data_IF_819437189963
#
_entry.id   IF_819437189963
#
_cell.length_a   1.000
_cell.length_b   1.000
_cell.length_c   1.000
_cell.angle_alpha   90.00
_cell.angle_beta   90.00
_cell.angle_gamma   90.00
#
_symmetry.space_group_name_H-M   'P 1'
#
loop_
_entity.id
_entity.type
_entity.pdbx_description
1 polymer ?
#
# COMPACT_ATOMS: atom_id res chain seq x y z
N UNK A 1 23.64 3.82 16.04
CA UNK A 1 23.04 5.62 15.96
C UNK A 1 24.13 5.80 14.69
N UNK A 2 23.53 5.58 13.22
CA UNK A 2 24.18 6.75 12.63
C UNK A 2 23.50 7.78 11.98
N UNK A 3 23.97 9.02 12.38
CA UNK A 3 23.70 10.12 12.16
C UNK A 3 22.97 9.96 10.53
N UNK A 4 21.84 10.36 9.78
CA UNK A 4 21.27 10.94 8.60
C UNK A 4 22.36 11.80 7.83
N UNK A 5 23.17 11.56 7.47
CA UNK A 5 24.29 12.71 6.91
C UNK A 5 23.56 13.71 5.90
N UNK A 6 23.80 14.91 6.06
CA UNK A 6 22.92 15.93 5.54
C UNK A 6 23.49 15.90 3.87
N UNK A 7 23.08 15.10 3.25
CA UNK A 7 23.15 15.09 1.89
C UNK A 7 22.10 15.16 1.30
N UNK A 8 21.83 16.42 1.07
CA UNK A 8 21.13 17.22 -0.15
C UNK A 8 19.79 16.78 -0.42
N UNK A 9 19.21 16.86 0.56
CA UNK A 9 17.83 17.25 0.65
C UNK A 9 17.39 18.19 -0.37
N UNK A 10 17.16 18.68 -1.39
CA UNK A 10 17.09 19.22 -2.32
C UNK A 10 16.00 20.89 -1.65
N UNK A 11 16.24 21.45 -1.07
CA UNK A 11 15.46 22.63 -0.02
C UNK A 11 14.36 23.22 -1.07
N UNK A 12 14.94 23.15 -2.42
CA UNK A 12 14.10 23.95 -3.47
C UNK A 12 12.87 22.85 -3.49
N UNK A 13 12.83 21.38 -3.59
CA UNK A 13 11.68 20.37 -3.83
C UNK A 13 11.04 20.73 -2.35
N UNK A 14 11.33 20.65 -1.25
CA UNK A 14 10.59 20.57 -0.07
C UNK A 14 9.95 21.15 0.05
N UNK A 15 10.43 22.51 -0.20
CA UNK A 15 9.59 24.38 -0.13
C UNK A 15 8.20 24.12 -1.28
N UNK A 16 8.54 23.89 -2.35
CA UNK A 16 7.69 23.45 -3.45
C UNK A 16 6.62 22.26 -3.06
N UNK A 17 6.58 21.27 -2.35
CA UNK A 17 6.15 20.67 -1.38
C UNK A 17 5.23 21.24 -0.14
N UNK A 18 5.68 21.81 0.45
CA UNK A 18 5.02 22.30 1.58
C UNK A 18 4.51 23.65 1.34
N UNK A 19 4.67 24.44 0.34
CA UNK A 19 3.52 25.76 -0.29
C UNK A 19 2.40 25.23 -0.69
N UNK A 20 2.37 23.56 -1.01
CA UNK A 20 1.03 22.88 -1.27
C UNK A 20 0.55 22.13 -1.13
N UNK A 21 1.10 21.92 0.39
CA UNK A 21 -0.06 21.24 1.13
C UNK A 21 -1.02 22.08 1.98
N UNK A 22 -2.33 22.32 1.27
CA UNK A 22 -3.34 23.29 2.06
C UNK A 22 -3.33 22.83 3.23
N UNK A 23 -3.53 24.32 4.16
CA UNK A 23 -3.58 24.39 5.73
C UNK A 23 -4.74 25.30 5.61
N UNK A 24 -5.68 24.98 4.56
CA UNK A 24 -7.18 25.62 5.00
C UNK A 24 -8.49 24.57 3.63
N UNK A 25 -8.45 23.48 4.27
CA UNK A 25 -8.99 22.30 3.68
C UNK A 25 -11.02 22.67 3.82
N UNK A 26 -10.61 23.86 4.93
CA UNK A 26 -12.41 24.21 5.00
C UNK A 26 -12.67 25.39 4.33
N UNK A 27 -12.13 26.01 3.27
CA UNK A 27 -12.65 27.46 2.49
C UNK A 27 -12.88 27.15 1.59
N UNK A 28 -12.92 26.00 0.68
CA UNK A 28 -13.12 25.78 -0.63
C UNK A 28 -14.45 25.30 -0.41
N UNK A 29 -15.43 25.43 -0.85
CA UNK A 29 -16.89 25.00 -1.48
C UNK A 29 -16.50 24.41 -2.77
N UNK A 30 -16.82 23.02 -2.85
CA UNK A 30 -16.76 22.18 -3.76
C UNK A 30 -18.00 21.82 -4.34
N UNK A 31 -17.92 22.71 -5.65
CA UNK A 31 -19.68 22.51 -6.42
C UNK A 31 -19.00 20.56 -6.74
N UNK A 32 -20.26 20.16 -6.42
CA UNK A 32 -20.46 18.62 -6.31
C UNK A 32 -21.17 18.27 -7.72
N UNK A 33 -21.29 18.97 -8.81
CA UNK A 33 -21.98 18.74 -9.73
C UNK A 33 -21.45 18.04 -10.99
N UNK A 34 -20.13 17.64 -11.21
CA UNK A 34 -19.10 17.64 -12.50
C UNK A 34 -18.82 16.74 -12.40
N UNK A 35 -19.26 15.22 -12.31
CA UNK A 35 -18.54 13.79 -12.55
C UNK A 35 -19.56 12.52 -13.21
N UNK A 36 -19.80 12.79 -14.32
CA UNK A 36 -20.47 11.63 -14.66
C UNK A 36 -19.43 10.60 -15.88
N UNK A 37 -19.31 9.09 -15.36
CA UNK A 37 -18.76 8.54 -15.50
C UNK A 37 -18.25 8.26 -17.15
N UNK A 38 -17.64 9.65 -17.59
CA UNK A 38 -17.56 9.43 -19.04
C UNK A 38 -16.66 8.77 -19.88
N UNK A 39 -17.20 7.70 -20.25
CA UNK A 39 -16.76 6.13 -21.30
C UNK A 39 -15.50 6.35 -21.88
N UNK A 40 -14.92 6.27 -22.28
CA UNK A 40 -13.61 6.00 -23.09
C UNK A 40 -14.08 6.00 -24.02
N UNK A 41 -13.57 7.25 -25.11
CA UNK A 41 -14.09 7.08 -26.33
C UNK A 41 -14.61 8.74 -26.89
N UNK A 42 -14.53 9.31 -25.91
CA UNK A 42 -14.70 10.50 -26.45
C UNK A 42 -13.49 11.81 -26.68
N UNK A 43 -13.33 12.55 -27.75
CA UNK A 43 -12.11 13.04 -27.93
C UNK A 43 -12.03 14.02 -27.52
N UNK A 44 -12.79 14.56 -26.69
CA UNK A 44 -12.68 15.83 -25.49
C UNK A 44 -11.63 15.97 -24.79
N UNK A 45 -11.33 14.51 -24.13
CA UNK A 45 -10.03 14.68 -23.31
C UNK A 45 -8.93 15.09 -23.95
N UNK A 46 -8.80 15.52 -25.31
CA UNK A 46 -7.65 15.87 -26.01
C UNK A 46 -7.36 17.29 -26.23
N UNK A 47 -8.40 18.06 -26.07
CA UNK A 47 -8.59 19.67 -26.33
C UNK A 47 -8.57 20.00 -24.72
N UNK A 48 -8.58 19.30 -23.59
CA UNK A 48 -7.89 19.78 -22.15
C UNK A 48 -6.76 19.66 -22.13
N UNK A 49 -6.09 18.67 -23.08
CA UNK A 49 -4.45 18.26 -22.94
C UNK A 49 -3.33 19.77 -23.15
N UNK A 50 -4.25 20.45 -23.29
CA UNK A 50 -3.36 21.68 -23.83
C UNK A 50 -2.60 22.84 -22.99
N UNK A 51 -3.50 22.71 -21.40
CA UNK A 51 -2.71 23.61 -20.79
C UNK A 51 -2.40 22.51 -19.05
N UNK A 52 -2.14 20.85 -19.62
CA UNK A 52 -2.03 20.22 -18.59
C UNK A 52 -0.31 19.46 -19.15
N UNK A 53 0.39 19.17 -17.90
CA UNK A 53 1.39 18.30 -18.25
C UNK A 53 1.25 17.19 -18.77
N UNK A 54 1.93 16.15 -19.82
CA UNK A 54 1.52 14.62 -20.21
C UNK A 54 1.48 14.16 -18.95
N UNK A 55 2.61 14.30 -17.86
CA UNK A 55 2.34 13.89 -16.26
C UNK A 55 0.80 13.94 -14.83
N UNK A 56 0.84 14.86 -15.52
CA UNK A 56 -0.98 15.14 -14.63
C UNK A 56 -1.71 14.62 -15.63
N UNK A 57 -1.34 13.90 -16.61
CA UNK A 57 -2.74 13.70 -17.18
C UNK A 57 -2.83 11.82 -16.79
N UNK A 58 -1.31 11.35 -16.96
CA UNK A 58 -1.45 10.13 -17.00
C UNK A 58 -1.82 9.94 -15.57
N UNK A 59 -1.51 10.64 -14.42
CA UNK A 59 -2.06 10.17 -13.03
C UNK A 59 -3.31 10.65 -13.03
N UNK A 60 -3.84 11.78 -13.40
CA UNK A 60 -5.20 12.01 -13.32
C UNK A 60 -6.27 10.62 -14.05
N UNK A 61 -6.00 10.26 -14.78
CA UNK A 61 -6.56 9.47 -15.85
C UNK A 61 -6.46 7.81 -15.08
N UNK A 62 -5.79 8.02 -15.19
CA UNK A 62 -4.91 6.20 -14.36
C UNK A 62 -5.12 5.85 -12.74
N UNK A 63 -4.33 7.12 -12.04
CA UNK A 63 -4.00 6.79 -10.46
C UNK A 63 -4.62 6.73 -9.55
N UNK A 64 -4.48 5.29 -8.76
CA UNK A 64 -5.28 5.60 -7.38
C UNK A 64 -4.96 5.29 -6.61
N UNK A 65 -5.28 5.64 -5.22
CA UNK A 65 -4.52 5.16 -4.26
C UNK A 65 -4.75 4.38 -3.43
N UNK A 66 -4.09 3.31 -3.19
CA UNK A 66 -4.92 1.96 -2.43
C UNK A 66 -3.89 2.27 -1.09
N UNK A 67 -4.45 2.02 -0.25
CA UNK A 67 -4.28 1.94 1.33
C UNK A 67 -4.31 0.36 1.92
N UNK A 68 -3.28 -0.28 2.12
CA UNK A 68 -3.14 -1.82 2.06
C UNK A 68 -3.08 -1.77 3.61
N UNK A 69 -3.78 -2.71 4.29
CA UNK A 69 -3.44 -3.47 5.71
C UNK A 69 -4.37 -4.57 5.76
N UNK A 70 -4.17 -5.25 7.03
CA UNK A 70 -4.52 -6.62 7.39
C UNK A 70 -5.66 -6.52 8.21
N UNK A 71 -7.12 -7.11 7.60
CA UNK A 71 -8.21 -6.92 8.83
C UNK A 71 -8.09 -7.28 10.06
N UNK A 72 -7.87 -8.50 9.72
CA UNK A 72 -7.45 -9.27 11.09
C UNK A 72 -6.16 -8.89 12.05
N UNK A 73 -5.60 -7.64 12.10
CA UNK A 73 -4.47 -7.44 13.22
C UNK A 73 -5.54 -6.73 14.34
N UNK A 74 -5.14 -6.84 15.50
CA UNK A 74 -5.24 -6.19 16.50
C UNK A 74 -4.93 -4.70 17.08
N UNK A 75 -5.62 -3.35 16.42
CA UNK A 75 -5.14 -2.34 17.30
C UNK A 75 -5.25 -2.56 18.59
N UNK A 76 -4.21 -1.09 18.86
CA UNK A 76 -4.33 -0.64 20.80
C UNK A 76 -5.95 -0.99 20.85
N UNK A 77 -6.59 -0.05 20.27
CA UNK A 77 -7.91 -0.65 21.07
C UNK A 77 -8.25 -1.81 21.30
N UNK A 78 -7.48 -2.73 21.20
CA UNK A 78 -7.97 -4.51 21.13
C UNK A 78 -8.94 -4.72 20.17
N UNK A 79 -9.56 -4.19 18.94
CA UNK A 79 -10.27 -4.44 18.30
C UNK A 79 -9.73 -4.48 16.71
N UNK A 80 -10.51 -5.46 16.11
CA UNK A 80 -9.43 -5.64 14.41
C UNK A 80 -9.35 -4.96 13.88
N UNK A 81 -8.63 -4.45 12.39
CA UNK A 81 -8.89 -3.51 11.78
C UNK A 81 -10.06 -3.76 11.17
N UNK A 82 -11.02 -4.94 10.49
CA UNK A 82 -12.03 -5.04 10.36
C UNK A 82 -12.87 -4.10 11.10
N UNK A 83 -13.02 -4.81 12.51
CA UNK A 83 -13.80 -4.45 13.46
C UNK A 83 -14.06 -2.60 13.54
N UNK A 84 -12.65 -2.16 12.98
CA UNK A 84 -12.58 -0.81 13.81
C UNK A 84 -13.33 -0.15 12.75
N UNK A 85 -13.17 -0.38 10.88
CA UNK A 85 -13.64 0.13 10.01
C UNK A 85 -15.20 -0.01 9.91
N UNK A 86 -15.88 -1.02 10.13
CA UNK A 86 -17.01 -1.51 10.04
C UNK A 86 -17.25 -0.46 11.56
N UNK A 87 -16.57 -0.42 12.76
CA UNK A 87 -17.75 0.73 13.78
C UNK A 87 -17.62 2.33 13.54
N UNK A 88 -15.94 2.99 12.84
CA UNK A 88 -16.18 3.94 13.10
C UNK A 88 -16.30 4.32 11.73
N UNK A 89 -16.24 3.83 10.29
CA UNK A 89 -16.07 4.79 9.37
C UNK A 89 -14.66 5.27 8.27
N UNK A 90 -13.76 5.46 9.18
CA UNK A 90 -12.72 5.76 9.31
C UNK A 90 -11.36 4.88 8.86
N UNK A 91 -10.50 5.04 8.17
CA UNK A 91 -9.35 4.70 7.93
C UNK A 91 -8.47 5.13 9.21
N UNK A 92 -8.01 4.58 10.21
CA UNK A 92 -7.21 5.58 10.48
C UNK A 92 -5.36 4.85 10.38
N UNK A 93 -4.79 6.07 10.67
CA UNK A 93 -3.07 5.65 10.18
C UNK A 93 -2.99 4.85 11.32
N UNK A 94 -1.38 4.78 11.60
CA UNK A 94 -0.08 4.13 12.15
C UNK A 94 -0.24 4.27 13.13
N UNK A 95 0.07 6.20 13.69
CA UNK A 95 0.14 6.33 15.48
C UNK A 95 -1.29 6.30 16.05
N UNK A 96 -2.16 6.36 15.70
CA UNK A 96 -3.89 6.22 16.03
C UNK A 96 -3.80 4.63 16.02
N UNK A 97 -3.56 3.68 15.00
CA UNK A 97 -3.80 1.76 15.29
C UNK A 97 -2.65 1.50 16.38
N UNK A 98 -1.15 1.84 16.05
CA UNK A 98 -0.09 1.69 16.71
C UNK A 98 0.36 -0.04 16.03
N UNK A 99 -0.61 -0.30 14.64
CA UNK A 99 0.08 -1.42 14.06
C UNK A 99 0.55 -0.49 12.86
N UNK A 100 1.94 -1.42 12.81
CA UNK A 100 2.91 -1.10 11.95
C UNK A 100 3.47 -2.02 11.04
N UNK A 101 3.84 -1.45 9.63
CA UNK A 101 3.90 -2.65 8.47
C UNK A 101 5.37 -1.87 8.10
N UNK A 102 5.95 -0.90 9.10
CA UNK A 102 7.50 -0.48 8.18
C UNK A 102 7.98 0.24 9.41
N UNK A 103 7.94 -0.17 10.40
CA UNK A 103 8.16 0.72 11.34
C UNK A 103 7.94 1.51 12.20
N UNK A 104 7.60 1.66 13.56
CA UNK A 104 6.99 2.71 14.18
C UNK A 104 7.25 3.70 15.08
N UNK A 105 7.61 4.96 15.62
CA UNK A 105 8.15 6.05 16.54
C UNK A 105 9.23 6.68 15.41
N UNK A 106 10.39 6.53 16.21
CA UNK A 106 11.46 7.95 16.09
C UNK A 106 11.76 7.72 14.63
N UNK A 107 11.78 6.36 13.73
CA UNK A 107 11.94 6.28 12.28
C UNK A 107 10.94 7.00 11.25
N UNK A 108 9.91 6.58 12.02
CA UNK A 108 8.75 7.23 10.83
C UNK A 108 8.58 9.30 11.36
N UNK A 109 9.14 9.36 12.12
CA UNK A 109 8.74 10.92 12.84
C UNK A 109 9.88 11.26 11.64
N UNK A 110 10.95 10.62 12.11
CA UNK A 110 12.43 11.34 11.65
C UNK A 110 12.38 11.25 9.74
N UNK A 111 11.35 10.71 9.10
CA UNK A 111 10.98 10.40 7.91
C UNK A 111 9.78 11.23 7.49
N UNK A 112 9.37 11.61 8.01
CA UNK A 112 7.90 12.76 8.01
C UNK A 112 8.73 13.92 8.09
N UNK A 113 9.71 14.17 9.10
CA UNK A 113 10.36 15.49 9.26
C UNK A 113 10.71 16.00 8.35
N UNK A 114 11.75 14.96 7.76
CA UNK A 114 12.34 15.03 6.46
C UNK A 114 11.46 15.40 5.36
N UNK A 115 10.30 14.52 4.93
CA UNK A 115 9.45 14.99 3.96
C UNK A 115 8.66 15.88 3.78
N UNK A 116 8.30 16.49 4.98
CA UNK A 116 6.97 17.68 5.46
C UNK A 116 8.06 18.51 5.91
N UNK A 117 9.18 19.06 6.34
CA UNK A 117 9.67 19.84 6.69
C UNK A 117 9.36 20.34 7.95
N UNK A 118 9.33 19.27 9.08
CA UNK A 118 8.22 18.98 10.35
C UNK A 118 6.92 19.59 10.76
N UNK A 119 6.03 19.44 9.31
CA UNK A 119 4.79 19.75 9.58
C UNK A 119 3.72 19.11 10.64
N UNK A 120 4.39 17.50 10.69
CA UNK A 120 3.95 16.66 11.49
C UNK A 120 4.30 16.48 12.98
N UNK A 121 5.70 17.26 13.00
CA UNK A 121 6.51 16.91 14.72
C UNK A 121 6.51 18.17 15.26
N UNK A 122 5.68 18.87 14.77
CA UNK A 122 5.09 20.19 15.78
C UNK A 122 4.21 19.96 16.83
N UNK A 123 4.80 20.65 18.61
CA UNK A 123 3.76 20.12 19.62
C UNK A 123 2.37 19.71 19.11
N UNK A 124 2.11 20.27 18.31
CA UNK A 124 0.58 20.65 18.65
C UNK A 124 -0.11 19.53 17.49
N UNK A 125 0.67 19.24 16.53
CA UNK A 125 0.02 17.78 15.90
C UNK A 125 -0.30 16.88 16.35
N UNK A 126 -1.59 16.53 16.43
CA UNK A 126 -2.25 15.11 16.64
C UNK A 126 -2.17 13.89 15.76
N UNK A 127 -1.63 12.49 16.25
CA UNK A 127 -1.51 11.46 15.55
C UNK A 127 -2.91 11.37 14.25
N UNK A 128 -3.85 11.76 14.63
CA UNK A 128 -4.97 12.08 13.61
C UNK A 128 -5.09 12.87 12.52
N UNK A 129 -3.83 13.95 12.44
CA UNK A 129 -3.53 14.56 11.61
C UNK A 129 -2.48 14.00 10.53
N UNK A 130 -2.03 13.05 11.33
CA UNK A 130 -0.53 12.75 10.26
C UNK A 130 -0.92 11.80 8.90
N UNK A 131 -0.19 11.43 8.14
CA UNK A 131 -1.04 11.18 6.75
C UNK A 131 -1.20 9.55 6.74
N UNK A 132 -1.85 9.11 5.90
CA UNK A 132 -2.19 7.77 5.97
C UNK A 132 -1.26 7.77 4.70
N UNK A 133 -0.31 6.11 4.84
CA UNK A 133 0.18 5.63 4.33
C UNK A 133 -0.13 4.23 2.97
N UNK A 134 0.17 4.74 1.96
CA UNK A 134 0.09 3.37 0.56
C UNK A 134 0.55 3.93 -0.65
N UNK A 135 -0.10 3.32 -1.86
CA UNK A 135 0.51 2.95 -2.98
C UNK A 135 0.07 3.70 -3.61
N UNK A 136 0.54 4.71 -4.73
CA UNK A 136 0.08 4.90 -6.26
C UNK A 136 -0.57 3.27 -6.82
N UNK A 137 -1.31 3.39 -7.82
CA UNK A 137 -1.99 2.06 -8.50
C UNK A 137 -1.88 2.95 -9.82
N UNK A 138 -1.02 2.88 -10.74
CA UNK A 138 -1.05 3.49 -12.22
C UNK A 138 -2.14 2.21 -12.64
N UNK A 139 -1.31 1.22 -13.11
CA UNK A 139 -1.70 0.00 -13.81
C UNK A 139 -3.02 -0.81 -13.83
N UNK A 140 -3.83 -0.17 -12.50
CA UNK A 140 -4.78 -1.42 -11.32
C UNK A 140 -4.53 -2.76 -11.10
N UNK A 141 -3.18 -2.83 -10.62
CA UNK A 141 -3.13 -4.30 -10.07
C UNK A 141 -4.21 -4.85 -9.67
N UNK A 142 -4.38 -6.18 -9.80
CA UNK A 142 -5.69 -7.01 -8.88
C UNK A 142 -5.38 -6.81 -7.45
N UNK A 143 -4.32 -7.09 -7.55
CA UNK A 143 -3.43 -7.09 -5.54
C UNK A 143 -2.90 -6.19 -5.27
N UNK A 144 -3.07 -5.11 -5.93
CA UNK A 144 -3.16 -3.40 -5.86
C UNK A 144 -1.27 -3.22 -5.92
N UNK A 145 -0.59 -1.80 -5.84
CA UNK A 145 0.43 -1.58 -6.07
C UNK A 145 1.72 -1.75 -4.76
N UNK A 146 1.54 -2.27 -3.88
CA UNK A 146 2.07 -2.41 -2.59
C UNK A 146 1.49 -3.47 -1.59
N UNK A 147 0.76 -4.84 -2.05
CA UNK A 147 0.78 -5.90 -1.26
C UNK A 147 1.26 -6.20 -0.60
N UNK A 148 2.94 -5.77 -0.30
CA UNK A 148 3.67 -6.09 1.34
C UNK A 148 3.08 -5.54 2.17
N UNK A 149 2.09 -4.58 2.34
CA UNK A 149 1.82 -3.86 3.37
C UNK A 149 0.38 -4.32 3.99
N UNK A 150 0.30 -5.35 3.36
CA UNK A 150 -1.25 -6.11 3.76
C UNK A 150 -1.99 -6.85 2.51
N UNK A 151 -2.93 -7.80 3.20
CA UNK A 151 -3.24 -8.46 1.96
C UNK A 151 -4.68 -8.17 1.37
N UNK A 152 -5.33 -7.06 2.07
CA UNK A 152 -6.17 -6.02 1.44
C UNK A 152 -5.68 -4.74 1.45
N UNK A 153 -6.79 -3.96 0.27
CA UNK A 153 -6.46 -2.68 0.28
C UNK A 153 -7.73 -1.57 0.24
N UNK A 154 -7.98 -0.83 0.57
CA UNK A 154 -8.86 0.47 0.30
C UNK A 154 -8.59 1.35 -0.94
N UNK A 155 -9.20 0.55 -1.80
CA UNK A 155 -8.54 1.59 -3.29
C UNK A 155 -9.74 3.08 -3.33
N UNK A 156 -8.99 3.99 -3.65
CA UNK A 156 -9.83 5.34 -3.15
C UNK A 156 -10.21 5.86 -4.47
N UNK A 157 -10.81 7.00 -4.19
CA UNK A 157 -12.20 7.65 -5.66
C UNK A 157 -10.55 8.60 -5.85
N UNK A 158 -10.90 8.99 -7.15
CA UNK A 158 -9.56 9.83 -7.84
C UNK A 158 -9.26 11.48 -7.28
N UNK A 159 -10.60 11.73 -6.45
CA UNK A 159 -10.44 12.76 -6.20
C UNK A 159 -9.55 13.24 -4.64
N UNK A 160 -9.05 12.20 -4.16
CA UNK A 160 -8.21 11.89 -2.87
C UNK A 160 -6.69 11.91 -3.82
N UNK A 161 -6.70 12.00 -5.02
CA UNK A 161 -5.22 12.78 -4.80
C UNK A 161 -5.07 13.49 -5.16
N UNK A 162 -5.87 14.74 -5.12
CA UNK A 162 -5.34 16.34 -4.76
C UNK A 162 -5.06 16.55 -3.64
N UNK A 163 -4.97 15.55 -2.53
CA UNK A 163 -4.57 15.68 -1.35
C UNK A 163 -3.35 14.52 -0.74
N UNK A 164 -2.99 14.17 -1.53
CA UNK A 164 -1.59 13.22 -1.93
C UNK A 164 -0.45 13.92 -1.99
N UNK A 165 0.71 13.67 -1.59
CA UNK A 165 2.13 13.44 -2.06
C UNK A 165 2.71 12.31 -2.27
N UNK A 166 3.35 11.98 -3.06
CA UNK A 166 3.95 10.68 -3.75
C UNK A 166 5.72 10.78 -3.64
N UNK A 167 6.28 9.92 -2.88
CA UNK A 167 7.55 9.38 -3.87
C UNK A 167 7.78 7.65 -3.88
N UNK A 168 8.93 8.07 -4.85
CA UNK A 168 9.61 6.91 -5.52
C UNK A 168 10.13 6.02 -4.90
N UNK A 169 9.19 5.22 -4.35
CA UNK A 169 10.12 4.02 -3.40
C UNK A 169 8.94 4.14 -1.61
N UNK A 170 9.27 3.88 -0.63
CA UNK A 170 9.26 3.97 0.43
C UNK A 170 10.23 5.33 1.59
N UNK A 171 9.65 6.08 1.87
CA UNK A 171 10.11 6.65 2.57
C UNK A 171 11.11 6.73 3.65
N UNK A 172 11.03 5.14 4.25
CA UNK A 172 12.38 5.20 5.09
C UNK A 172 13.53 5.15 4.72
N UNK A 173 13.68 4.86 2.82
CA UNK A 173 14.54 5.19 1.83
C UNK A 173 15.63 6.84 1.53
N UNK A 174 14.75 7.61 2.34
CA UNK A 174 14.68 9.34 1.54
C UNK A 174 14.82 9.06 0.94
N UNK A 175 13.40 8.67 -0.43
CA UNK A 175 13.64 8.84 -1.93
C UNK A 175 13.90 10.46 -2.19
N UNK A 176 14.76 10.72 -3.29
CA UNK A 176 14.71 12.13 -3.74
C UNK A 176 13.56 12.34 -4.82
N UNK A 177 12.99 11.87 -5.78
CA UNK A 177 12.24 11.87 -6.76
C UNK A 177 10.52 11.81 -5.61
N UNK A 178 10.01 13.23 -5.50
CA UNK A 178 8.86 13.51 -4.72
C UNK A 178 8.34 14.61 -5.44
N UNK A 179 6.78 14.37 -5.31
CA UNK A 179 6.08 15.51 -5.93
C UNK A 179 4.43 15.10 -5.34
N UNK A 180 3.65 16.09 -6.40
CA UNK A 180 1.55 16.05 -5.99
C UNK A 180 1.60 15.52 -7.43
N UNK A 181 0.11 15.71 -7.34
CA UNK A 181 -0.60 15.55 -8.62
C UNK A 181 -0.14 16.25 -9.60
N UNK A 182 -0.07 17.90 -9.14
CA UNK A 182 0.15 18.97 -10.21
C UNK A 182 1.94 19.13 -10.44
N UNK A 183 2.80 18.25 -9.61
CA UNK A 183 4.37 18.65 -10.07
C UNK A 183 4.39 17.14 -9.68
N UNK A 184 4.06 16.12 -10.85
CA UNK A 184 4.73 14.27 -11.01
C UNK A 184 5.72 13.99 -11.91
N UNK A 185 6.29 15.27 -13.02
CA UNK A 185 7.33 15.01 -13.64
C UNK A 185 8.79 14.29 -12.61
N UNK A 186 9.31 14.32 -11.85
CA UNK A 186 10.06 14.15 -10.71
C UNK A 186 9.41 12.25 -10.58
N UNK A 187 8.60 11.87 -10.39
CA UNK A 187 8.15 10.57 -9.89
C UNK A 187 8.29 9.84 -11.56
N UNK A 188 7.36 10.66 -12.91
CA UNK A 188 7.23 9.64 -14.09
C UNK A 188 9.19 9.81 -14.20
N UNK A 189 9.60 10.64 -14.12
CA UNK A 189 11.07 10.47 -14.75
C UNK A 189 11.63 9.94 -13.89
N UNK A 190 11.52 9.27 -12.91
CA UNK A 190 12.78 8.35 -12.08
C UNK A 190 11.29 6.62 -12.04
N UNK A 191 10.71 6.69 -12.70
CA UNK A 191 9.74 5.74 -13.44
C UNK A 191 10.12 5.05 -14.28
N UNK A 192 10.42 6.61 -15.68
CA UNK A 192 11.21 5.83 -16.68
C UNK A 192 12.48 5.16 -16.69
N UNK A 193 12.90 6.08 -16.05
CA UNK A 193 14.49 5.35 -15.67
C UNK A 193 14.25 3.95 -14.92
N UNK A 194 13.85 3.61 -14.09
CA UNK A 194 13.78 2.20 -13.80
C UNK A 194 13.58 1.35 -14.42
N UNK A 195 12.34 1.59 -15.31
CA UNK A 195 12.85 0.82 -16.52
C UNK A 195 13.16 0.51 -17.04
N UNK A 196 13.73 1.40 -18.14
CA UNK A 196 15.09 1.45 -18.98
C UNK A 196 16.35 0.68 -18.57
N UNK A 197 16.73 1.50 -17.27
CA UNK A 197 17.93 0.26 -16.46
C UNK A 197 17.21 -0.85 -16.33
N UNK A 198 16.38 -1.15 -16.46
CA UNK A 198 16.37 -2.61 -16.09
C UNK A 198 16.66 -3.07 -14.55
N UNK A 199 16.36 -2.22 -13.73
CA UNK A 199 16.94 -1.85 -12.13
C UNK A 199 15.39 -2.81 -11.42
N UNK A 200 15.84 -4.46 -11.72
CA UNK A 200 15.15 -5.31 -11.13
C UNK A 200 16.20 -5.78 -9.68
N UNK A 201 16.46 -4.31 -9.28
CA UNK A 201 16.88 -4.21 -7.92
C UNK A 201 16.15 -4.34 -6.58
N UNK A 202 15.27 -5.39 -6.67
CA UNK A 202 15.15 -6.31 -5.48
C UNK A 202 15.70 -6.62 -5.57
N UNK A 203 16.82 -6.56 -4.75
CA UNK A 203 18.46 -7.81 -4.29
C UNK A 203 17.47 -9.29 -3.64
N UNK A 204 16.06 -9.24 -3.55
CA UNK A 204 15.51 -10.34 -2.47
C UNK A 204 14.45 -11.15 -3.39
N UNK A 205 14.35 -11.00 -4.78
CA UNK A 205 13.37 -11.93 -5.56
C UNK A 205 13.00 -11.25 -6.62
N UNK A 206 12.06 -11.98 -7.43
CA UNK A 206 11.86 -12.14 -8.67
C UNK A 206 11.05 -10.14 -8.96
N UNK A 207 11.93 -9.64 -9.55
CA UNK A 207 11.61 -8.26 -9.79
C UNK A 207 10.18 -8.16 -10.73
N UNK A 208 9.09 -7.83 -10.25
CA UNK A 208 8.11 -7.24 -11.41
C UNK A 208 7.95 -5.56 -10.89
N UNK A 209 8.68 -4.73 -11.94
CA UNK A 209 8.51 -3.32 -12.09
C UNK A 209 6.70 -2.57 -12.25
N UNK A 210 6.30 -2.04 -11.74
CA UNK A 210 5.11 -1.52 -11.79
C UNK A 210 4.80 -2.01 -13.10
N UNK A 211 5.73 -1.37 -14.15
CA UNK A 211 5.36 -1.52 -15.76
C UNK A 211 5.68 -2.70 -16.34
N UNK A 212 6.81 -3.30 -15.79
CA UNK A 212 7.68 -4.27 -16.23
C UNK A 212 8.59 -3.38 -17.35
N UNK A 213 9.72 -4.15 -18.16
CA UNK A 213 10.55 -3.51 -18.94
C UNK A 213 10.44 -2.76 -20.33
N UNK A 214 9.56 -2.52 -20.48
CA UNK A 214 8.30 -2.51 -21.51
C UNK A 214 8.15 -0.97 -21.95
N UNK A 215 8.67 0.20 -20.91
CA UNK A 215 7.92 1.20 -20.87
C UNK A 215 9.29 2.31 -20.85
N UNK A 216 10.01 2.15 -21.57
CA UNK A 216 11.04 3.14 -22.47
C UNK A 216 10.77 4.83 -22.43
N UNK A 217 9.25 5.47 -22.64
CA UNK A 217 9.01 6.40 -23.00
C UNK A 217 7.77 6.86 -22.87
N UNK A 218 7.18 7.63 -22.31
CA UNK A 218 5.47 8.66 -22.04
C UNK A 218 5.00 7.60 -22.59
N UNK A 219 5.05 7.32 -24.90
CA UNK A 219 3.74 6.68 -24.96
C UNK A 219 3.84 5.24 -24.58
N UNK A 220 4.68 4.77 -24.76
CA UNK A 220 4.94 3.13 -24.20
C UNK A 220 4.20 3.38 -23.02
N UNK A 221 4.07 3.94 -22.21
CA UNK A 221 3.78 3.52 -20.35
C UNK A 221 2.37 3.97 -20.14
N UNK A 222 1.81 4.97 -21.76
CA UNK A 222 0.57 5.38 -21.77
C UNK A 222 -0.24 4.07 -22.20
N UNK A 223 0.53 3.40 -22.93
CA UNK A 223 0.10 2.35 -24.19
C UNK A 223 0.07 1.34 -23.28
N UNK A 224 0.68 1.11 -22.22
CA UNK A 224 0.82 0.05 -21.17
C UNK A 224 -0.40 0.58 -20.11
N UNK A 225 -0.77 1.75 -19.60
CA UNK A 225 -1.66 1.91 -19.02
C UNK A 225 -3.24 1.43 -19.67
N UNK A 226 -3.56 1.90 -20.66
CA UNK A 226 -4.54 1.34 -21.32
C UNK A 226 -4.82 0.12 -21.81
N UNK A 227 -3.32 -0.71 -21.88
CA UNK A 227 -4.27 -2.78 -21.93
C UNK A 227 -3.92 -3.08 -20.57
N UNK A 228 -3.90 -2.48 -20.00
CA UNK A 228 -3.84 -2.62 -18.04
C UNK A 228 -2.73 -4.04 -17.79
N UNK A 229 -2.95 -4.65 -16.71
CA UNK A 229 -1.51 -5.76 -16.30
C UNK A 229 -1.90 -6.50 -17.09
N UNK A 230 -0.79 -7.02 -17.91
CA UNK A 230 -0.33 -8.24 -18.60
C UNK A 230 -0.30 -9.47 -17.50
N UNK A 231 -1.25 -10.50 -18.08
CA UNK A 231 -1.10 -11.71 -17.27
C UNK A 231 0.39 -11.73 -16.45
N UNK A 232 0.54 -12.02 -15.72
CA UNK A 232 2.28 -12.46 -15.10
C UNK A 232 2.77 -13.68 -15.14
N UNK A 233 3.69 -13.65 -15.86
CA UNK A 233 4.09 -14.86 -16.63
C UNK A 233 5.41 -15.78 -15.14
N UNK A 234 5.42 -15.17 -13.79
CA UNK A 234 5.59 -16.13 -12.56
C UNK A 234 4.84 -15.44 -11.63
N UNK A 235 4.68 -16.45 -10.29
CA UNK A 235 4.04 -16.29 -9.67
C UNK A 235 4.69 -14.64 -8.75
N UNK A 236 4.33 -14.51 -7.35
CA UNK A 236 4.69 -13.20 -6.74
C UNK A 236 4.67 -11.92 -7.49
N UNK A 237 5.04 -11.09 -6.41
CA UNK A 237 5.03 -9.91 -6.34
C UNK A 237 6.30 -8.92 -6.27
N UNK A 238 7.22 -8.13 -6.85
CA UNK A 238 7.57 -6.94 -6.25
C UNK A 238 7.69 -6.30 -4.26
N UNK A 239 8.58 -6.49 -3.85
CA UNK A 239 7.89 -6.08 -2.67
C UNK A 239 8.61 -4.60 -2.31
N UNK A 240 9.30 -3.80 -2.78
CA UNK A 240 9.79 -2.02 -3.08
C UNK A 240 9.50 -1.25 -4.30
N UNK A 241 9.01 -2.00 -5.15
CA UNK A 241 8.84 -1.43 -6.33
C UNK A 241 7.42 -0.44 -6.73
N UNK A 242 7.60 0.22 -6.04
CA UNK A 242 6.47 1.02 -5.65
C UNK A 242 5.98 2.46 -5.76
N UNK A 243 5.23 3.48 -6.22
CA UNK A 243 5.40 4.59 -5.35
C UNK A 243 4.63 4.96 -4.57
N UNK A 244 4.78 5.51 -3.09
CA UNK A 244 4.25 5.48 -2.32
C UNK A 244 3.58 6.54 -2.36
N UNK A 245 2.44 6.66 -1.45
CA UNK A 245 1.43 7.67 -1.45
C UNK A 245 1.49 8.13 0.37
N UNK A 246 1.39 9.72 0.19
CA UNK A 246 0.90 9.97 1.25
C UNK A 246 -0.50 10.40 1.37
N UNK A 247 -1.75 10.11 1.57
CA UNK A 247 -2.67 10.86 2.14
C UNK A 247 -3.02 12.03 3.22
N UNK A 248 -2.95 13.19 2.50
CA UNK A 248 -3.31 14.45 4.31
C UNK A 248 -4.84 14.19 4.10
N UNK A 249 -4.79 14.49 5.47
CA UNK A 249 -6.25 14.80 6.26
C UNK A 249 -7.16 13.22 6.39
N UNK A 250 -7.91 13.07 6.88
CA UNK A 250 -8.90 11.54 7.43
C UNK A 250 -9.35 11.32 6.08
N UNK A 251 -9.34 9.98 6.14
CA UNK A 251 -10.10 9.22 4.87
C UNK A 251 -11.61 8.17 5.38
N UNK A 252 -12.77 8.78 5.08
CA UNK A 252 -13.87 8.43 5.19
C UNK A 252 -14.59 7.75 4.53
N UNK A 253 -14.44 6.45 4.73
CA UNK A 253 -14.87 5.26 3.78
C UNK A 253 -16.29 5.77 3.08
N UNK A 254 -17.34 6.35 3.36
CA UNK A 254 -18.27 6.48 2.88
C UNK A 254 -18.27 7.33 1.23
N UNK A 255 -17.29 8.45 1.50
CA UNK A 255 -16.99 9.05 0.93
C UNK A 255 -15.76 9.05 0.07
N UNK A 256 -14.97 8.59 0.19
CA UNK A 256 -13.34 8.77 0.19
C UNK A 256 -13.03 7.06 -0.84
N UNK A 257 -13.97 6.45 -0.88
CA UNK A 257 -13.43 4.70 -1.13
C UNK A 257 -14.21 4.21 -2.23
N UNK A 258 -13.56 3.68 -3.34
CA UNK A 258 -14.58 3.52 -4.58
C UNK A 258 -14.48 2.00 -4.50
N UNK A 259 -13.59 0.95 -4.08
CA UNK A 259 -13.59 -0.47 -3.87
C UNK A 259 -12.77 -0.59 -2.19
N UNK A 260 -13.36 -2.18 -1.68
CA UNK A 260 -12.29 -2.57 -1.13
C UNK A 260 -11.88 -3.78 -1.91
N UNK A 261 -10.48 -4.47 -2.08
CA UNK A 261 -10.23 -5.45 -2.50
C UNK A 261 -9.44 -6.47 -1.52
N UNK A 262 -9.60 -7.58 -1.52
CA UNK A 262 -9.73 -8.46 -0.79
C UNK A 262 -9.04 -9.95 -1.26
N UNK A 263 -8.15 -10.57 -0.37
CA UNK A 263 -7.57 -12.13 -0.44
C UNK A 263 -8.44 -12.88 -0.50
N UNK A 264 -8.94 -13.58 -1.22
CA UNK A 264 -9.53 -14.89 -0.99
C UNK A 264 -9.47 -15.83 -0.39
N UNK A 265 -8.44 -16.16 0.43
CA UNK A 265 -8.41 -17.17 2.16
C UNK A 265 -9.26 -16.66 2.88
N UNK A 266 -10.16 -15.54 3.24
CA UNK A 266 -11.07 -15.33 3.94
C UNK A 266 -12.09 -14.79 4.00
N UNK A 267 -12.76 -15.60 2.33
CA UNK A 267 -14.27 -15.57 2.40
C UNK A 267 -14.85 -16.52 3.08
N UNK A 268 -14.14 -17.38 3.63
CA UNK A 268 -15.36 -18.25 4.28
C UNK A 268 -15.59 -17.85 5.48
N UNK A 269 -14.63 -16.45 6.36
CA UNK A 269 -14.47 -16.57 7.44
C UNK A 269 -15.38 -15.46 8.08
N UNK A 270 -15.26 -15.60 9.43
CA UNK A 270 -16.06 -13.86 10.16
C UNK A 270 -15.20 -12.86 9.70
N UNK A 271 -14.23 -12.49 9.04
CA UNK A 271 -13.94 -11.29 8.94
C UNK A 271 -14.08 -10.93 7.33
N UNK A 272 -14.29 -12.00 6.05
CA UNK A 272 -14.54 -11.90 4.94
C UNK A 272 -16.26 -11.55 5.38
N UNK A 273 -17.40 -12.12 6.04
CA UNK A 273 -18.34 -11.17 6.52
C UNK A 273 -18.23 -10.19 7.13
N UNK A 274 -17.64 -9.60 7.75
CA UNK A 274 -17.48 -8.13 8.01
C UNK A 274 -16.82 -7.36 6.80
N UNK A 275 -16.58 -7.74 5.84
CA UNK A 275 -15.86 -7.28 5.14
C UNK A 275 -16.75 -6.72 3.68
N UNK A 276 -17.80 -7.73 3.54
CA UNK A 276 -19.13 -7.82 2.88
C UNK A 276 -19.72 -7.04 3.79
N UNK A 277 -19.76 -6.77 4.71
CA UNK A 277 -21.09 -5.92 6.06
C UNK A 277 -20.74 -4.41 5.78
N UNK A 278 -18.94 -4.54 6.06
CA UNK A 278 -18.32 -2.72 5.53
C UNK A 278 -18.87 -2.24 4.18
N UNK A 279 -18.67 -2.78 2.94
CA UNK A 279 -18.40 -2.62 1.44
C UNK A 279 -19.85 -2.36 1.30
N UNK A 280 -21.13 -2.99 1.99
CA UNK A 280 -22.46 -2.33 1.62
C UNK A 280 -23.10 -1.40 2.44
N UNK A 281 -22.69 -1.20 3.46
CA UNK A 281 -23.12 -0.11 5.07
C UNK A 281 -22.55 0.91 4.48
N UNK A 282 -20.99 0.91 3.68
CA UNK A 282 -20.56 2.49 3.24
C UNK A 282 -20.27 2.49 1.67
N UNK A 283 -21.20 1.89 0.92
CA UNK A 283 -21.73 1.97 -0.37
C UNK A 283 -20.67 1.53 -1.29
N UNK A 284 -19.29 1.10 -1.32
CA UNK A 284 -18.49 0.80 -2.14
C UNK A 284 -18.36 -0.98 -2.61
N UNK A 285 -17.75 -0.98 -3.54
CA UNK A 285 -17.42 -2.39 -4.32
C UNK A 285 -16.91 -3.24 -3.26
N UNK A 286 -17.02 -4.57 -3.06
CA UNK A 286 -15.74 -5.38 -2.67
C UNK A 286 -15.38 -6.73 -3.51
N UNK A 287 -14.02 -6.29 -4.13
CA UNK A 287 -13.63 -7.08 -5.15
C UNK A 287 -12.27 -8.43 -4.29
N UNK A 288 -12.06 -9.43 -4.68
CA UNK A 288 -11.26 -10.78 -4.66
C UNK A 288 -10.49 -10.61 -5.94
N UNK A 289 -9.34 -10.45 -5.32
CA UNK A 289 -8.27 -10.68 -6.49
C UNK A 289 -7.85 -12.07 -5.92
N UNK A 290 -6.73 -12.30 -6.56
CA UNK A 290 -6.13 -13.76 -6.87
C UNK A 290 -5.74 -14.79 -5.80
N UNK A 291 -5.49 -13.95 -4.45
CA UNK A 291 -4.63 -14.57 -3.64
C UNK A 291 -3.01 -14.92 -3.78
N UNK A 292 -2.57 -14.92 -2.37
CA UNK A 292 -1.26 -15.39 -2.12
C UNK A 292 -1.10 -16.96 -1.46
N UNK A 293 -0.54 -18.23 -2.01
CA UNK A 293 -0.99 -19.47 -1.94
C UNK A 293 0.77 -19.96 -1.96
N UNK A 294 1.20 -20.35 -0.72
CA UNK A 294 2.69 -21.48 -1.00
C UNK A 294 2.66 -22.26 -0.20
N UNK A 295 3.37 -23.53 -0.58
CA UNK A 295 3.59 -23.98 -0.10
C UNK A 295 4.50 -24.03 1.13
N UNK A 296 4.54 -24.42 2.31
CA UNK A 296 5.62 -24.37 3.92
C UNK A 296 7.00 -24.43 3.67
N UNK A 297 7.08 -25.90 2.51
CA UNK A 297 8.27 -26.51 2.39
C UNK A 297 9.07 -25.78 1.50
N UNK A 298 8.04 -24.83 0.55
CA UNK A 298 8.74 -23.84 -0.38
C UNK A 298 9.04 -22.69 0.11
N UNK A 299 8.82 -22.19 1.60
CA UNK A 299 9.29 -20.75 1.81
C UNK A 299 11.15 -20.53 1.84
N UNK A 300 11.63 -20.05 1.11
CA UNK A 300 12.85 -20.04 0.90
C UNK A 300 13.96 -19.78 2.10
N UNK A 301 14.72 -20.63 2.10
CA UNK A 301 15.54 -20.87 3.44
C UNK A 301 16.14 -19.68 4.13
N UNK A 302 16.73 -18.81 2.77
CA UNK A 302 17.58 -17.26 2.87
C UNK A 302 16.39 -16.35 2.87
N UNK A 303 15.56 -16.27 2.40
CA UNK A 303 14.60 -14.92 2.84
C UNK A 303 14.25 -14.78 3.81
N UNK A 304 14.36 -13.56 4.11
CA UNK A 304 14.18 -13.46 5.98
C UNK A 304 14.56 -13.97 6.97
N UNK A 305 15.18 -15.21 6.63
CA UNK A 305 16.31 -16.19 7.78
C UNK A 305 15.31 -17.61 8.34
N UNK A 306 15.59 -18.54 8.39
CA UNK A 306 15.45 -19.67 8.78
C UNK A 306 14.26 -19.62 9.70
N UNK A 307 13.99 -18.39 11.04
CA UNK A 307 13.15 -18.64 11.79
C UNK A 307 11.82 -18.65 10.96
N UNK A 308 11.51 -17.64 9.89
CA UNK A 308 10.35 -17.47 8.91
C UNK A 308 10.12 -18.92 8.65
N UNK A 309 10.71 -19.41 7.66
CA UNK A 309 10.38 -21.18 6.82
C UNK A 309 10.05 -21.64 8.16
N UNK A 310 10.74 -22.12 9.10
CA UNK A 310 10.21 -22.76 10.80
C UNK A 310 8.89 -22.67 10.77
N UNK A 311 8.86 -21.30 11.09
CA UNK A 311 7.51 -20.78 11.69
C UNK A 311 6.22 -20.73 10.47
N UNK A 312 6.41 -20.73 9.33
CA UNK A 312 5.96 -20.94 7.84
C UNK A 312 5.73 -22.37 8.68
N UNK A 313 6.38 -23.31 8.41
CA UNK A 313 5.87 -24.61 8.70
C UNK A 313 5.26 -24.73 9.87
N UNK A 314 5.52 -24.55 10.82
CA UNK A 314 4.67 -24.81 12.51
C UNK A 314 3.18 -24.23 12.25
N UNK A 315 2.91 -22.64 11.47
CA UNK A 315 1.21 -22.80 11.19
C UNK A 315 0.60 -23.18 10.48
N UNK A 316 1.45 -23.74 9.51
CA UNK A 316 0.63 -24.82 8.18
C UNK A 316 0.17 -25.89 9.11
N UNK A 317 1.37 -26.64 10.06
CA UNK A 317 0.74 -27.82 10.60
C UNK A 317 -0.69 -27.24 11.84
N UNK A 318 -0.21 -26.10 12.33
CA UNK A 318 -0.79 -26.25 13.38
C UNK A 318 -2.49 -25.55 13.29
N UNK A 319 -2.67 -24.61 12.09
CA UNK A 319 -3.78 -24.11 11.82
C UNK A 319 -3.80 -24.07 10.40
N UNK A 320 -3.72 -25.07 9.09
CA UNK A 320 -3.58 -25.58 8.40
C UNK A 320 -4.65 -26.63 8.09
N UNK A 321 -4.93 -26.93 7.05
CA UNK A 321 -6.16 -28.02 6.39
C UNK A 321 -5.11 -29.51 6.38
N UNK A 322 -3.99 -29.23 6.42
CA UNK A 322 -2.91 -30.83 6.39
C UNK A 322 -2.73 -30.42 4.87
N UNK A 323 -2.51 -29.65 3.94
CA UNK A 323 -2.09 -29.41 2.84
C UNK A 323 -0.57 -29.17 2.79
N UNK A 324 0.02 -28.45 3.56
CA UNK A 324 1.56 -27.76 4.03
C UNK A 324 0.96 -26.76 3.68
N UNK A 325 -0.09 -25.85 2.94
CA UNK A 325 -0.32 -24.74 2.34
C UNK A 325 -0.55 -23.44 3.47
N UNK A 326 0.17 -22.34 2.85
CA UNK A 326 0.10 -20.89 4.03
C UNK A 326 -0.43 -19.88 3.18
N UNK A 327 -1.60 -18.94 3.67
CA UNK A 327 -2.01 -17.82 2.64
C UNK A 327 -1.90 -17.09 3.67
N UNK A 328 -2.90 -15.82 3.47
CA UNK A 328 -3.27 -14.92 4.20
C UNK A 328 -3.87 -14.92 5.46
N UNK A 329 -4.88 -15.71 5.34
CA UNK A 329 -5.97 -16.01 6.68
C UNK A 329 -5.15 -16.70 7.54
N UNK A 330 -4.01 -17.97 7.36
CA UNK A 330 -3.12 -18.12 8.42
C UNK A 330 -2.22 -17.78 8.95
N UNK A 331 -1.65 -16.75 8.14
CA UNK A 331 -0.70 -15.90 8.78
C UNK A 331 -1.25 -15.18 9.84
N UNK A 332 -2.64 -14.32 9.42
CA UNK A 332 -3.53 -13.58 10.04
C UNK A 332 -4.00 -14.56 11.72
N UNK A 333 -4.44 -15.43 11.43
CA UNK A 333 -4.96 -16.15 12.35
C UNK A 333 -3.96 -16.43 13.53
N UNK A 334 -2.72 -16.79 13.40
CA UNK A 334 -1.31 -16.90 13.83
C UNK A 334 -0.93 -15.86 14.74
N UNK A 335 -0.72 -14.46 13.99
CA UNK A 335 -0.86 -13.35 14.39
C UNK A 335 -1.74 -13.14 15.63
N UNK A 336 -2.62 -13.16 15.58
CA UNK A 336 -4.13 -12.70 16.53
C UNK A 336 -3.73 -14.00 18.04
N UNK A 337 -3.41 -14.83 17.56
CA UNK A 337 -3.02 -15.86 19.07
C UNK A 337 -1.83 -15.39 19.98
N UNK A 338 -0.44 -15.16 18.70
CA UNK A 338 0.07 -14.04 19.42
C UNK A 338 -0.25 -13.06 20.08
N UNK A 339 -0.73 -12.27 20.11
CA UNK A 339 -1.41 -10.82 20.74
C UNK A 339 -2.35 -11.87 21.53
N UNK A 340 -3.21 -12.62 21.59
CA UNK A 340 -4.16 -13.18 22.67
C UNK A 340 -3.80 -14.24 23.55
N UNK A 341 -2.82 -14.83 22.94
CA UNK A 341 -2.09 -16.16 23.93
C UNK A 341 -0.59 -15.99 23.35
N UNK A 342 0.37 -15.41 23.98
CA UNK A 342 1.68 -14.65 23.53
C UNK A 342 2.38 -16.28 23.96
N UNK A 343 2.37 -16.99 24.91
CA UNK A 343 2.83 -18.53 25.93
C UNK A 343 2.81 -19.48 24.48
N UNK A 344 1.83 -19.72 23.62
CA UNK A 344 1.87 -20.54 22.72
C UNK A 344 2.85 -20.58 21.38
N UNK A 345 3.87 -19.14 21.46
CA UNK A 345 4.58 -19.24 20.49
C UNK A 345 5.82 -18.63 21.19
N UNK A 346 5.63 -19.11 22.84
CA UNK A 346 7.05 -18.55 23.51
C UNK A 346 8.71 -19.19 23.27
N UNK A 347 8.26 -20.45 22.23
CA UNK A 347 9.60 -20.83 21.71
C UNK A 347 10.07 -20.18 20.90
N UNK A 348 9.53 -19.39 19.92
CA UNK A 348 9.44 -18.50 18.27
C UNK A 348 9.90 -17.38 19.09
N UNK A 349 10.45 -17.11 20.03
CA UNK A 349 10.74 -15.54 20.61
C UNK A 349 9.80 -14.62 21.41
N UNK A 350 9.96 -13.75 22.27
CA UNK A 350 8.59 -12.87 22.29
C UNK A 350 7.98 -12.34 21.17
N UNK A 351 6.28 -11.83 21.48
CA UNK A 351 5.44 -11.72 20.81
C UNK A 351 6.20 -10.42 19.83
N UNK A 352 6.42 -9.49 20.16
CA UNK A 352 7.07 -8.53 18.81
C UNK A 352 8.31 -8.83 17.79
N UNK A 353 9.06 -10.17 18.55
CA UNK A 353 9.99 -11.34 17.45
C UNK A 353 8.50 -11.82 16.38
N UNK A 354 7.87 -12.56 17.17
CA UNK A 354 6.76 -13.65 16.20
C UNK A 354 6.56 -12.65 15.41
N UNK A 355 5.69 -12.07 15.51
CA UNK A 355 4.67 -10.97 14.83
C UNK A 355 6.02 -10.55 13.61
N UNK A 356 7.09 -9.59 13.60
CA UNK A 356 7.79 -9.56 13.08
C UNK A 356 7.99 -10.50 11.52
N UNK A 357 8.33 -11.94 12.48
CA UNK A 357 8.39 -12.84 11.79
C UNK A 357 7.42 -13.03 10.70
N UNK A 358 6.00 -13.14 11.23
CA UNK A 358 5.27 -13.56 10.40
C UNK A 358 4.49 -12.58 9.57
N UNK A 359 5.27 -10.98 9.71
CA UNK A 359 5.18 -9.78 8.62
C UNK A 359 6.19 -10.50 7.42
N UNK A 360 7.32 -10.84 8.01
CA UNK A 360 8.64 -11.20 6.94
C UNK A 360 7.73 -12.61 6.19
N UNK A 361 6.90 -13.47 6.76
CA UNK A 361 6.48 -14.72 6.23
C UNK A 361 5.02 -14.33 5.21
N UNK A 362 4.61 -13.02 5.45
CA UNK A 362 3.61 -12.33 4.54
C UNK A 362 4.08 -11.91 3.52
N UNK A 363 5.50 -11.28 3.73
CA UNK A 363 6.59 -10.77 2.51
C UNK A 363 6.90 -12.17 1.69
N UNK A 364 7.29 -13.03 2.27
CA UNK A 364 7.60 -14.66 1.32
C UNK A 364 6.13 -14.80 0.64
N UNK A 365 4.96 -14.74 0.98
CA UNK A 365 3.70 -15.01 0.38
C UNK A 365 3.33 -13.96 -1.17
N UNK A 366 3.67 -12.50 -1.01
CA UNK A 366 4.16 -11.65 -1.52
C UNK A 366 4.74 -12.09 -3.12
N UNK A 367 6.15 -12.21 -2.44
CA UNK A 367 7.32 -12.50 -3.61
C UNK A 367 7.26 -13.29 -3.91
N UNK A 368 6.55 -15.00 -3.52
CA UNK A 368 6.64 -16.12 -4.31
C UNK A 368 5.46 -16.83 -4.23
N UNK A 369 4.85 -16.35 -3.46
CA UNK A 369 2.81 -17.27 -3.42
C UNK A 369 2.25 -17.42 -5.06
N UNK A 370 1.62 -18.11 -5.29
CA UNK A 370 1.11 -18.16 -6.60
C UNK A 370 -0.49 -17.88 -6.06
N UNK A 371 -1.15 -17.69 -6.93
CA UNK A 371 -2.18 -17.33 -7.31
C UNK A 371 -3.26 -18.87 -6.57
N UNK A 372 -4.00 -18.04 -5.33
CA UNK A 372 -5.48 -19.19 -5.22
C UNK A 372 -5.90 -20.10 -6.39
N UNK A 373 -6.18 -21.28 -6.19
CA UNK A 373 -6.72 -21.77 -7.20
C UNK A 373 -8.28 -21.53 -6.75
N UNK A 374 -8.93 -21.30 -7.88
CA UNK A 374 -10.66 -20.58 -7.74
C UNK A 374 -10.98 -22.02 -7.53
#
# INVERSE_FOLDING_TARGET
MRRCGSSGCSTTNTILLYARIPGDFESRGWDHELHEERAFGDESWVSEMDSRTPDMVIVTAFGRVALNFHPDRIAASGRTVAEALLLDGEYRNQFETLISNGGLGAVREGCEECLFAGAYNQARATASERPRYGGLDLVRHPDGPCPRFGSYHLRLVPDVLHRCTFSFGDTVTAPTAVGTIDVFEPLLAALLDATEKGRHTSVIGPCNTLLGPEAPSVMMLVSLLLDGPKAKSKPGRALDDYIEAQVHGQVQLGSDVEALVADPSFRATSVGTQLEEIADRFGFELRWHQGFVLDSQEVPAHFRGPEVRALGERIAAEFGDGSGRIDAELVGRAARVVVTDPERFADHGDASVTLQHLKQLWHVLVAYGHPSAR
#
